data_IF_664934472206
#
_entry.id   IF_664934472206
#
_cell.length_a   1.000
_cell.length_b   1.000
_cell.length_c   1.000
_cell.angle_alpha   90.00
_cell.angle_beta   90.00
_cell.angle_gamma   90.00
#
_symmetry.space_group_name_H-M   'P 1'
#
loop_
_entity.id
_entity.type
_entity.pdbx_description
1 polymer ?
#
# COMPACT_ATOMS: atom_id res chain seq x y z
N UNK A 1 -5.74 -2.90 7.24
CA UNK A 1 -4.92 -3.05 5.85
C UNK A 1 -5.63 -3.04 4.79
N UNK A 2 -5.64 -1.47 4.04
CA UNK A 2 -6.77 -1.21 2.93
C UNK A 2 -5.76 -1.96 1.84
N UNK A 3 -4.74 -2.20 1.45
CA UNK A 3 -3.79 -3.04 0.73
C UNK A 3 -4.65 -4.64 0.00
N UNK A 4 -5.36 -5.12 1.41
CA UNK A 4 -5.85 -6.64 1.24
C UNK A 4 -7.62 -6.58 1.07
N UNK A 5 -7.65 -5.03 0.76
CA UNK A 5 -9.28 -4.56 -0.11
C UNK A 5 -9.51 -3.81 -1.19
N UNK A 6 -8.74 -3.11 -1.51
CA UNK A 6 -8.35 -2.05 -2.53
C UNK A 6 -7.79 -2.91 -3.73
N UNK A 7 -8.82 -3.34 -4.65
CA UNK A 7 -8.76 -4.26 -5.74
C UNK A 7 -7.43 -3.63 -6.90
N UNK A 8 -7.87 -2.24 -7.05
CA UNK A 8 -6.86 -1.26 -7.97
C UNK A 8 -7.09 0.10 -7.29
N UNK A 9 -5.71 0.49 -7.10
CA UNK A 9 -5.27 1.57 -6.06
C UNK A 9 -5.27 2.98 -7.23
N UNK A 10 -5.13 2.96 -8.29
CA UNK A 10 -5.55 3.94 -9.22
C UNK A 10 -6.61 4.16 -9.50
N UNK A 11 -7.96 3.08 -9.52
CA UNK A 11 -9.38 3.68 -9.79
C UNK A 11 -9.87 4.20 -8.67
N UNK A 12 -9.08 3.46 -6.94
CA UNK A 12 -9.53 3.83 -5.61
C UNK A 12 -9.36 5.52 -5.52
N UNK A 13 -8.01 5.83 -5.96
CA UNK A 13 -7.88 7.09 -5.60
C UNK A 13 -8.14 7.97 -6.79
N UNK A 14 -8.71 7.48 -8.20
CA UNK A 14 -8.77 8.69 -9.24
C UNK A 14 -10.23 8.57 -8.91
N UNK A 15 -11.34 7.76 -7.84
CA UNK A 15 -12.49 8.16 -7.61
C UNK A 15 -12.27 8.66 -6.41
N UNK A 16 -11.36 8.93 -5.60
CA UNK A 16 -11.28 9.32 -4.50
C UNK A 16 -11.66 11.12 -4.45
N UNK A 17 -10.00 11.61 -5.57
CA UNK A 17 -9.58 12.65 -6.35
C UNK A 17 -10.86 13.44 -6.99
N UNK A 18 -12.17 12.70 -7.60
CA UNK A 18 -13.13 13.29 -8.72
C UNK A 18 -14.36 13.50 -7.57
N UNK A 19 -14.27 13.18 -5.96
CA UNK A 19 -15.13 13.09 -5.09
C UNK A 19 -15.11 13.87 -4.28
N UNK A 20 -13.78 14.73 -4.19
CA UNK A 20 -13.63 15.76 -2.99
C UNK A 20 -13.69 17.04 -3.41
N UNK A 21 -14.38 17.55 -2.76
CA UNK A 21 -14.42 19.17 -3.23
C UNK A 21 -12.77 20.14 -3.19
N UNK A 22 -12.90 21.16 -3.78
CA UNK A 22 -11.58 22.09 -4.26
C UNK A 22 -11.15 22.00 -2.67
N UNK A 23 -9.88 21.66 -2.81
CA UNK A 23 -9.18 21.78 -1.73
C UNK A 23 -9.37 20.86 -0.73
N UNK A 24 -9.65 19.90 -0.96
CA UNK A 24 -9.79 18.49 -0.23
C UNK A 24 -8.33 17.95 0.08
N UNK A 25 -8.58 17.10 1.39
CA UNK A 25 -7.19 16.07 1.62
C UNK A 25 -7.70 14.90 1.17
N UNK A 26 -6.63 14.04 1.01
CA UNK A 26 -7.09 12.30 1.33
C UNK A 26 -5.46 12.13 1.68
N UNK A 27 -6.18 11.73 2.81
CA UNK A 27 -5.27 10.68 3.60
C UNK A 27 -5.33 9.08 3.88
N UNK A 28 -4.36 8.38 3.44
CA UNK A 28 -3.88 6.89 3.45
C UNK A 28 -3.18 6.67 4.55
N UNK A 29 -3.14 5.67 5.61
CA UNK A 29 -2.78 4.90 6.35
C UNK A 29 -2.41 3.39 6.23
N UNK A 30 -1.64 2.76 5.60
CA UNK A 30 -1.90 1.66 5.50
C UNK A 30 -0.37 0.72 5.64
N UNK A 31 -0.50 -0.45 5.82
CA UNK A 31 1.26 -1.16 5.99
C UNK A 31 1.41 -2.13 4.22
N UNK A 32 2.65 -2.60 4.46
CA UNK A 32 2.96 -3.65 3.80
C UNK A 32 2.62 -5.21 4.21
N UNK A 33 2.43 -6.20 3.27
CA UNK A 33 2.46 -7.48 3.88
C UNK A 33 3.20 -8.20 3.82
N UNK A 34 4.97 -7.18 3.55
CA UNK A 34 5.83 -8.26 3.56
C UNK A 34 6.24 -7.56 4.99
N UNK A 35 6.91 -8.12 6.00
CA UNK A 35 7.43 -7.92 7.45
C UNK A 35 8.94 -7.37 7.11
N UNK A 36 9.41 -6.15 7.27
CA UNK A 36 11.01 -6.02 8.15
C UNK A 36 11.55 -5.84 9.24
N UNK A 37 12.18 -5.89 9.18
CA UNK A 37 13.02 -5.31 10.70
C UNK A 37 14.00 -3.85 10.55
N UNK A 38 14.25 -2.85 10.97
CA UNK A 38 15.26 -2.04 10.74
C UNK A 38 16.73 -2.37 12.00
N UNK A 39 16.23 -3.52 12.35
CA UNK A 39 17.88 -4.23 12.74
C UNK A 39 17.91 -5.06 12.07
N UNK A 40 17.32 -5.88 11.53
CA UNK A 40 17.74 -7.33 10.51
C UNK A 40 17.69 -8.36 11.30
N UNK A 41 16.88 -8.05 12.30
CA UNK A 41 16.66 -9.18 13.63
C UNK A 41 15.68 -10.46 12.32
N UNK A 42 14.64 -9.73 11.70
CA UNK A 42 13.45 -10.27 11.19
C UNK A 42 14.22 -11.03 9.45
N UNK A 43 14.74 -12.62 9.49
CA UNK A 43 15.23 -12.99 8.20
C UNK A 43 13.95 -14.02 7.49
N UNK A 44 14.11 -14.27 6.53
CA UNK A 44 13.89 -15.35 5.53
C UNK A 44 13.64 -16.24 6.13
N UNK A 45 14.16 -17.12 7.22
CA UNK A 45 13.73 -18.13 7.89
C UNK A 45 12.91 -18.35 9.20
N UNK A 46 12.45 -17.25 9.23
CA UNK A 46 11.25 -16.84 10.04
C UNK A 46 9.89 -17.27 9.45
N UNK A 47 9.26 -17.85 10.87
CA UNK A 47 7.21 -17.94 10.12
C UNK A 47 6.80 -16.87 9.61
N UNK A 48 7.26 -15.90 10.88
CA UNK A 48 6.67 -14.39 9.74
C UNK A 48 6.69 -13.84 8.95
N UNK A 49 8.05 -14.07 8.39
CA UNK A 49 8.34 -13.40 6.99
C UNK A 49 7.81 -14.77 5.56
N UNK A 50 7.76 -15.44 5.99
CA UNK A 50 7.39 -17.10 5.48
C UNK A 50 5.79 -16.67 5.76
N UNK A 51 4.77 -16.09 6.33
CA UNK A 51 3.79 -16.00 6.25
C UNK A 51 3.39 -14.83 5.40
N UNK A 52 4.20 -13.66 5.31
CA UNK A 52 4.25 -13.01 4.47
C UNK A 52 4.32 -13.21 3.11
N UNK A 53 5.54 -14.10 2.87
CA UNK A 53 5.33 -14.63 1.46
C UNK A 53 4.51 -15.33 0.68
N UNK A 54 3.88 -16.44 1.82
CA UNK A 54 2.39 -17.12 1.29
C UNK A 54 1.12 -16.53 1.42
N UNK A 55 0.80 -15.19 1.89
CA UNK A 55 -0.34 -14.22 2.06
C UNK A 55 -0.16 -13.79 0.61
N UNK A 56 1.24 -13.06 0.20
CA UNK A 56 1.61 -12.68 -1.04
C UNK A 56 1.51 -13.32 -2.45
N UNK A 57 2.00 -14.54 -2.23
CA UNK A 57 1.39 -15.58 -3.32
C UNK A 57 0.19 -16.39 -3.17
N UNK A 58 -0.60 -16.09 -2.44
CA UNK A 58 -2.17 -16.05 -2.57
C UNK A 58 -2.76 -15.53 -3.10
N UNK A 59 -2.56 -14.21 -3.00
CA UNK A 59 -3.20 -12.69 -3.39
C UNK A 59 -2.58 -12.85 -4.54
N UNK A 60 -1.78 -12.99 -5.33
CA UNK A 60 -0.99 -13.01 -6.78
C UNK A 60 -1.88 -13.81 -7.63
N UNK A 61 -2.28 -15.39 -6.97
CA UNK A 61 -3.08 -16.75 -7.79
C UNK A 61 -4.32 -16.25 -7.53
N UNK A 62 -4.93 -15.27 -6.69
CA UNK A 62 -6.29 -14.75 -6.73
C UNK A 62 -6.66 -13.46 -7.06
N UNK A 63 -5.40 -12.90 -8.10
CA UNK A 63 -5.57 -11.81 -9.18
C UNK A 63 -5.61 -10.31 -8.30
N UNK A 64 -5.42 -10.42 -6.93
CA UNK A 64 -6.00 -9.25 -6.08
C UNK A 64 -3.94 -8.95 -5.50
N UNK A 65 -3.17 -8.77 -6.27
CA UNK A 65 -1.78 -8.55 -5.29
C UNK A 65 -1.40 -7.36 -4.56
N UNK A 66 -1.00 -7.39 -3.66
CA UNK A 66 -0.61 -6.74 -2.75
C UNK A 66 0.14 -5.06 -3.65
N UNK A 67 -0.19 -4.56 -3.43
CA UNK A 67 0.78 -3.10 -3.51
C UNK A 67 1.97 -2.73 -2.68
N UNK A 68 3.06 -2.34 -3.11
CA UNK A 68 4.01 -1.80 -2.68
C UNK A 68 3.97 -0.57 -1.37
N UNK A 69 3.48 -0.08 -0.64
CA UNK A 69 2.75 0.72 0.11
C UNK A 69 3.26 2.83 -0.42
N UNK A 70 4.74 2.03 -0.89
CA UNK A 70 5.26 3.51 -0.75
C UNK A 70 5.31 3.65 -2.34
N UNK A 71 4.70 2.97 -3.37
CA UNK A 71 4.24 3.41 -4.67
C UNK A 71 2.37 4.26 -4.34
N UNK A 72 1.76 4.44 -3.09
CA UNK A 72 0.62 4.85 -3.51
C UNK A 72 0.75 6.69 -3.37
N UNK A 73 1.91 7.46 -2.82
CA UNK A 73 2.29 8.49 -3.03
C UNK A 73 2.67 8.95 -4.67
N UNK A 74 3.44 8.28 -5.07
CA UNK A 74 3.12 8.13 -7.07
C UNK A 74 1.91 8.40 -7.63
N UNK A 75 1.23 6.99 -7.70
CA UNK A 75 -0.02 6.44 -7.84
C UNK A 75 -1.51 7.98 -7.77
N UNK A 76 -1.39 8.79 -6.18
CA UNK A 76 -1.22 9.68 -5.70
C UNK A 76 -1.28 10.78 -6.71
N UNK A 77 -0.06 11.46 -6.90
CA UNK A 77 0.36 12.04 -7.87
C UNK A 77 -0.02 12.41 -9.36
N UNK A 78 -0.04 10.79 -9.79
CA UNK A 78 -0.28 10.57 -11.29
C UNK A 78 -1.98 10.27 -11.56
N UNK A 79 -2.91 10.12 -10.56
CA UNK A 79 -4.32 11.11 -10.71
C UNK A 79 -4.46 12.13 -10.38
N UNK A 80 -3.89 13.42 -10.13
CA UNK A 80 -3.53 14.72 -10.00
C UNK A 80 -3.58 15.05 -8.84
N UNK A 81 -3.53 14.28 -7.54
CA UNK A 81 -3.18 14.83 -5.84
C UNK A 81 -2.13 16.03 -6.34
N UNK A 82 -1.80 16.82 -5.38
CA UNK A 82 -1.06 17.69 -5.26
C UNK A 82 -0.38 17.98 -4.01
N UNK A 83 0.80 18.45 -3.48
CA UNK A 83 1.37 18.49 -1.88
C UNK A 83 1.65 17.24 -1.16
N UNK A 84 1.53 15.98 -2.08
CA UNK A 84 1.41 14.59 -1.88
C UNK A 84 2.92 14.54 -0.86
N UNK A 85 2.61 13.85 0.49
CA UNK A 85 3.36 13.60 1.56
C UNK A 85 3.56 12.11 2.43
N UNK A 86 4.83 11.27 1.78
CA UNK A 86 4.50 10.39 2.55
C UNK A 86 5.62 10.33 4.18
N UNK A 87 4.97 9.61 5.01
CA UNK A 87 5.72 9.77 6.25
C UNK A 87 6.16 8.13 6.51
N UNK A 88 7.12 7.40 6.49
CA UNK A 88 6.92 6.20 6.50
C UNK A 88 7.58 5.73 8.34
N UNK A 89 6.74 4.38 8.75
CA UNK A 89 6.80 4.43 10.40
C UNK A 89 7.53 3.44 10.10
N UNK A 90 8.49 2.99 10.99
CA UNK A 90 9.71 1.89 11.47
C UNK A 90 8.92 1.66 12.63
#
# INVERSE_FOLDING_TARGET
MMNASVKSWSEYLLNMFKHLTPGGYAELQDIDVILQSDDNTLTQHHALRKWGDLLAKAAQEHRRPFIETYRLKHIMAEVGFVDVKETPFK
#
